data_IF_954933720610
#
_entry.id   IF_954933720610
#
_cell.length_a   1.000
_cell.length_b   1.000
_cell.length_c   1.000
_cell.angle_alpha   90.00
_cell.angle_beta   90.00
_cell.angle_gamma   90.00
#
_symmetry.space_group_name_H-M   'P 1'
#
loop_
_entity.id
_entity.type
_entity.pdbx_description
1 polymer ?
#
# COMPACT_ATOMS: atom_id res chain seq x y z
N UNK A 1 13.07 34.26 30.17
CA UNK A 1 13.08 32.56 30.44
C UNK A 1 12.48 31.48 29.14
N UNK A 2 13.22 31.34 28.70
CA UNK A 2 13.07 29.91 28.06
C UNK A 2 12.22 28.93 28.52
N UNK A 3 10.99 28.64 28.16
CA UNK A 3 9.57 27.53 28.16
C UNK A 3 9.42 27.16 27.19
N UNK A 4 9.38 25.80 26.94
CA UNK A 4 8.20 25.20 25.74
C UNK A 4 6.91 25.89 25.80
N UNK A 5 6.18 25.31 24.74
CA UNK A 5 4.67 26.24 24.47
C UNK A 5 4.59 25.30 23.77
N UNK A 6 2.85 24.40 24.32
CA UNK A 6 2.10 23.14 23.72
C UNK A 6 0.76 23.45 22.91
N UNK A 7 0.73 22.99 21.52
CA UNK A 7 -0.70 23.67 21.05
C UNK A 7 -0.82 22.50 20.63
N UNK A 8 -2.00 22.05 21.17
CA UNK A 8 -3.05 21.36 20.33
C UNK A 8 -3.89 20.84 19.84
N UNK A 9 -3.72 20.25 18.46
CA UNK A 9 -4.70 20.17 17.29
C UNK A 9 -5.81 18.82 17.15
N UNK A 10 -6.89 18.40 17.53
CA UNK A 10 -7.12 17.26 17.99
C UNK A 10 -6.63 16.19 18.74
N UNK A 11 -6.25 15.15 17.89
CA UNK A 11 -4.83 14.24 18.54
C UNK A 11 -3.72 14.50 18.34
N UNK A 12 -3.59 15.25 17.49
CA UNK A 12 -2.18 15.82 17.22
C UNK A 12 -1.75 16.79 18.45
N UNK A 13 -0.49 17.45 17.88
CA UNK A 13 0.62 18.09 19.27
C UNK A 13 1.86 18.96 18.21
N UNK A 14 1.96 20.28 18.95
CA UNK A 14 3.09 20.89 18.53
C UNK A 14 3.73 21.06 19.76
N UNK A 15 4.94 20.59 20.27
CA UNK A 15 6.12 21.43 21.18
C UNK A 15 6.93 22.06 20.82
N UNK A 16 6.97 23.39 21.05
CA UNK A 16 7.63 24.57 20.44
C UNK A 16 8.97 25.25 21.62
N UNK A 17 9.88 25.55 21.52
CA UNK A 17 10.65 26.33 22.23
C UNK A 17 11.18 27.44 20.92
N UNK A 18 10.90 28.40 21.56
CA UNK A 18 11.45 29.41 20.61
C UNK A 18 12.48 30.38 21.88
N UNK A 19 14.14 30.45 21.62
CA UNK A 19 14.53 31.16 22.01
C UNK A 19 15.92 32.28 20.71
N UNK A 20 17.10 31.90 20.39
CA UNK A 20 18.08 31.72 19.62
C UNK A 20 17.61 31.22 18.21
N UNK A 21 17.10 29.79 18.33
CA UNK A 21 16.65 28.99 17.60
C UNK A 21 14.98 28.40 17.76
N UNK A 22 14.47 28.31 16.46
CA UNK A 22 12.81 27.91 16.84
C UNK A 22 13.08 26.16 16.71
N UNK A 23 12.51 25.38 17.90
CA UNK A 23 12.42 24.20 17.63
C UNK A 23 11.06 24.07 18.16
N UNK A 24 11.02 22.72 16.98
CA UNK A 24 9.16 22.13 16.96
C UNK A 24 9.34 20.89 16.79
N UNK A 25 8.58 20.45 18.12
CA UNK A 25 8.33 18.58 17.45
C UNK A 25 6.76 18.34 17.52
N UNK A 26 6.50 18.07 16.36
CA UNK A 26 5.17 17.81 15.54
C UNK A 26 4.99 16.29 15.89
N UNK A 27 3.81 15.96 16.44
CA UNK A 27 3.15 14.79 16.30
C UNK A 27 1.80 14.45 15.61
N UNK A 28 1.90 13.35 14.73
CA UNK A 28 0.92 12.89 14.38
C UNK A 28 0.10 11.13 14.67
N UNK A 29 -1.01 11.33 14.76
CA UNK A 29 -1.49 10.39 15.77
C UNK A 29 -2.09 9.36 14.30
N UNK A 30 -2.54 9.91 13.54
CA UNK A 30 -2.62 9.04 11.92
C UNK A 30 -1.42 8.12 11.79
N UNK A 31 -0.39 8.44 11.94
CA UNK A 31 1.22 7.40 11.18
C UNK A 31 1.34 6.76 12.72
N UNK A 32 0.81 6.89 14.16
CA UNK A 32 1.50 6.32 15.22
C UNK A 32 1.07 5.02 15.20
N UNK A 33 1.68 4.30 15.14
CA UNK A 33 1.70 2.15 15.64
C UNK A 33 1.77 1.88 16.84
N UNK A 34 1.96 3.20 17.93
CA UNK A 34 1.76 2.51 19.15
C UNK A 34 2.77 1.82 20.09
N UNK A 35 3.73 2.03 19.38
CA UNK A 35 5.36 0.64 19.36
C UNK A 35 5.63 1.43 20.72
N UNK A 36 5.53 2.84 21.24
CA UNK A 36 6.68 3.16 22.21
C UNK A 36 8.26 3.09 22.53
N UNK A 37 8.75 3.51 21.28
CA UNK A 37 9.57 3.56 21.24
C UNK A 37 10.34 4.86 21.60
N UNK A 38 9.46 5.59 21.13
CA UNK A 38 9.49 7.86 21.81
C UNK A 38 9.78 7.23 23.38
N UNK A 39 9.06 7.02 24.13
CA UNK A 39 8.86 6.69 25.33
C UNK A 39 10.76 5.87 26.26
N UNK A 40 11.06 5.04 25.33
CA UNK A 40 12.37 4.25 25.85
C UNK A 40 13.36 5.54 25.66
N UNK A 41 13.30 5.49 24.05
CA UNK A 41 14.65 6.38 23.78
C UNK A 41 14.48 8.55 24.21
N UNK A 42 13.12 8.58 25.22
CA UNK A 42 13.07 9.21 25.77
C UNK A 42 14.19 9.87 26.88
N UNK A 43 15.36 10.69 26.82
CA UNK A 43 16.11 10.83 28.21
C UNK A 43 15.81 11.34 29.25
N UNK A 44 14.31 11.91 29.42
CA UNK A 44 13.83 13.13 30.46
C UNK A 44 12.57 12.65 30.99
N UNK A 45 12.07 11.28 30.55
CA UNK A 45 10.74 10.44 30.62
C UNK A 45 9.69 11.53 30.49
N UNK A 46 9.70 12.45 29.61
CA UNK A 46 8.59 13.35 29.21
C UNK A 46 7.49 12.67 27.73
N UNK A 47 7.51 11.39 27.62
CA UNK A 47 6.72 10.76 26.75
C UNK A 47 6.29 9.91 27.46
N UNK A 48 4.63 9.83 27.46
CA UNK A 48 4.45 8.64 28.11
C UNK A 48 3.74 7.78 26.87
N UNK A 49 3.25 6.30 26.77
CA UNK A 49 3.02 5.56 25.83
C UNK A 49 0.99 5.55 26.80
N UNK A 50 0.20 5.59 25.77
CA UNK A 50 -1.38 5.42 26.20
C UNK A 50 -1.79 4.35 26.37
N UNK A 51 -2.68 3.65 26.54
CA UNK A 51 -3.29 2.25 26.14
C UNK A 51 -3.77 1.80 24.89
N UNK A 52 -2.68 1.22 24.60
CA UNK A 52 -2.54 1.07 23.03
C UNK A 52 -3.78 0.13 22.58
N UNK A 53 -3.98 -0.56 23.72
CA UNK A 53 -5.40 -1.47 23.60
C UNK A 53 -6.70 -1.19 23.33
N UNK A 54 -6.79 0.14 24.86
CA UNK A 54 -7.90 0.46 24.36
C UNK A 54 -8.49 1.59 23.38
N UNK A 55 -7.04 2.36 22.72
CA UNK A 55 -7.28 3.62 22.38
C UNK A 55 -7.90 2.65 20.67
N UNK A 56 -6.83 1.89 20.46
CA UNK A 56 -7.57 1.03 18.89
C UNK A 56 -8.76 0.23 19.09
N UNK A 57 -9.09 -0.12 20.01
CA UNK A 57 -10.11 -0.73 19.86
C UNK A 57 -11.61 -0.42 20.38
N UNK A 58 -11.30 0.82 21.17
CA UNK A 58 -12.56 1.32 21.70
C UNK A 58 -13.22 2.44 20.98
N UNK A 59 -12.53 3.19 19.51
CA UNK A 59 -12.31 4.28 19.07
C UNK A 59 -12.58 5.39 20.14
N UNK A 60 -11.72 5.68 21.04
CA UNK A 60 -11.11 6.54 22.01
C UNK A 60 -10.37 7.64 21.48
N UNK A 61 -11.40 8.70 21.80
CA UNK A 61 -10.60 9.84 21.18
C UNK A 61 -9.62 10.37 22.11
N UNK A 62 -8.21 9.82 22.53
CA UNK A 62 -7.60 10.06 23.17
C UNK A 62 -5.69 9.58 22.20
N UNK A 63 -5.08 10.36 22.36
CA UNK A 63 -3.69 10.58 21.43
C UNK A 63 -3.21 9.34 22.41
N UNK A 64 -2.21 8.56 21.10
CA UNK A 64 -1.70 7.75 21.37
C UNK A 64 -0.35 7.60 22.52
N UNK A 65 0.56 9.16 22.21
CA UNK A 65 1.13 9.36 23.37
C UNK A 65 0.72 10.94 23.86
N UNK A 66 1.42 11.18 25.13
CA UNK A 66 1.37 12.28 25.77
C UNK A 66 2.69 12.69 25.93
N UNK A 67 3.24 13.96 25.98
CA UNK A 67 4.14 14.69 26.01
C UNK A 67 4.02 15.65 27.26
N UNK A 68 5.00 15.92 28.07
CA UNK A 68 5.21 16.68 28.98
C UNK A 68 5.66 17.49 29.05
N UNK A 69 5.52 18.85 28.31
CA UNK A 69 6.19 19.95 27.85
C UNK A 69 7.08 20.76 28.65
N UNK A 70 7.40 20.48 29.83
CA UNK A 70 8.19 21.09 31.17
C UNK A 70 8.83 19.96 31.19
N UNK A 71 9.16 19.09 31.30
CA UNK A 71 10.41 18.39 30.98
C UNK A 71 11.00 17.89 29.52
N UNK A 72 10.17 18.12 28.34
CA UNK A 72 10.45 18.32 27.37
C UNK A 72 11.88 19.17 26.96
N UNK A 73 12.97 18.48 26.09
CA UNK A 73 14.39 19.36 25.90
C UNK A 73 13.92 19.52 24.43
N UNK A 74 13.73 19.18 23.56
CA UNK A 74 13.41 19.24 22.07
C UNK A 74 14.85 18.88 21.60
N UNK A 75 15.35 17.79 22.16
CA UNK A 75 16.74 17.17 21.62
C UNK A 75 16.39 15.90 20.16
N UNK A 76 14.86 16.07 19.75
CA UNK A 76 14.95 15.01 18.42
C UNK A 76 15.10 13.77 18.49
N UNK A 77 15.38 13.21 19.92
CA UNK A 77 15.65 11.37 20.03
C UNK A 77 14.40 10.48 19.60
N UNK A 78 13.45 11.51 19.75
CA UNK A 78 11.81 10.60 19.66
C UNK A 78 11.67 10.45 18.47
N UNK A 79 11.94 11.50 17.21
CA UNK A 79 11.40 12.02 16.58
C UNK A 79 12.55 10.78 15.69
N UNK A 80 13.54 10.75 15.55
CA UNK A 80 14.42 10.00 15.09
C UNK A 80 14.35 8.52 15.22
N UNK A 81 13.75 8.21 16.34
CA UNK A 81 13.37 6.93 17.40
C UNK A 81 12.18 6.09 16.36
N UNK A 82 11.21 6.56 16.07
CA UNK A 82 9.86 6.66 15.60
C UNK A 82 10.60 5.67 13.98
N UNK A 83 9.84 5.04 14.23
CA UNK A 83 9.92 3.97 12.84
C UNK A 83 9.08 4.39 11.66
N UNK A 84 8.49 5.00 12.13
CA UNK A 84 7.06 5.30 11.31
C UNK A 84 6.87 7.12 10.89
N UNK A 85 7.88 7.78 11.66
CA UNK A 85 7.65 9.28 10.88
C UNK A 85 6.39 9.60 11.49
N UNK A 86 6.21 9.45 12.51
CA UNK A 86 4.61 9.76 13.42
C UNK A 86 4.98 10.92 14.06
N UNK A 87 6.60 11.32 14.34
CA UNK A 87 7.43 12.23 15.24
C UNK A 87 7.93 13.11 14.36
N UNK A 88 7.54 14.64 13.98
CA UNK A 88 8.63 15.45 13.31
C UNK A 88 9.14 16.45 14.09
N UNK A 89 10.84 16.61 14.09
CA UNK A 89 11.15 17.08 14.50
C UNK A 89 11.89 18.37 13.54
N UNK A 90 11.75 19.32 13.83
CA UNK A 90 12.44 20.71 13.14
C UNK A 90 13.73 21.57 14.13
N UNK A 91 14.17 22.46 13.06
CA UNK A 91 14.95 23.58 13.65
C UNK A 91 14.89 24.58 12.95
N UNK A 92 14.76 25.47 12.73
CA UNK A 92 14.49 26.80 12.07
C UNK A 92 13.30 26.35 10.59
N UNK A 93 12.44 25.42 11.20
CA UNK A 93 11.95 24.59 9.51
C UNK A 93 12.44 24.31 8.56
N UNK A 94 13.73 23.42 9.55
CA UNK A 94 14.57 22.13 8.65
C UNK A 94 13.82 20.87 9.54
N UNK A 95 13.98 19.79 8.66
CA UNK A 95 13.82 18.31 9.62
C UNK A 95 15.04 18.03 9.69
N UNK A 96 15.43 17.39 11.02
CA UNK A 96 16.27 17.00 11.07
C UNK A 96 16.84 15.29 10.41
N UNK A 97 16.07 15.41 9.67
CA UNK A 97 16.26 13.77 8.98
C UNK A 97 16.84 13.86 7.51
N UNK A 98 17.04 15.36 7.72
CA UNK A 98 17.83 15.99 6.50
C UNK A 98 19.14 16.40 6.97
N UNK A 99 19.28 16.67 8.14
CA UNK A 99 20.68 17.12 9.03
C UNK A 99 21.75 15.88 9.24
N UNK A 100 22.90 15.87 8.94
CA UNK A 100 23.96 15.08 9.09
C UNK A 100 24.52 14.90 10.36
N UNK A 101 23.68 16.14 11.59
CA UNK A 101 24.51 16.16 12.79
C UNK A 101 23.44 15.19 13.83
N UNK A 102 22.35 14.91 13.02
CA UNK A 102 21.57 13.48 13.78
C UNK A 102 21.27 12.16 12.79
N UNK A 103 21.79 11.48 14.01
CA UNK A 103 21.48 10.02 13.21
C UNK A 103 20.17 9.53 12.29
N UNK A 104 20.44 8.81 11.53
CA UNK A 104 18.91 8.28 11.31
C UNK A 104 19.07 6.78 11.26
N UNK A 105 18.10 6.17 10.87
CA UNK A 105 17.90 4.64 10.69
C UNK A 105 18.59 4.39 9.03
N UNK A 106 19.37 3.11 9.21
CA UNK A 106 19.56 2.87 7.79
C UNK A 106 18.67 1.79 7.21
N UNK A 107 17.52 2.69 7.22
CA UNK A 107 16.51 1.29 6.08
C UNK A 107 15.98 2.09 4.82
N UNK A 108 15.25 1.58 3.73
CA UNK A 108 15.22 2.11 2.37
C UNK A 108 14.58 1.15 2.29
N UNK A 109 13.06 1.62 0.98
CA UNK A 109 12.28 0.36 0.44
C UNK A 109 12.65 1.63 -0.88
N UNK A 110 12.93 0.23 -1.86
CA UNK A 110 12.86 0.75 -3.36
C UNK A 110 12.66 -0.03 -4.34
N UNK A 111 11.76 0.35 -5.62
CA UNK A 111 11.19 -0.43 -6.60
C UNK A 111 12.12 0.07 -7.84
N UNK A 112 13.15 -1.01 -8.48
CA UNK A 112 13.46 -0.88 -9.57
C UNK A 112 13.10 -0.72 -10.97
N UNK A 113 12.08 0.11 -11.40
CA UNK A 113 11.54 0.34 -12.36
C UNK A 113 12.21 -0.07 -13.83
N UNK A 114 13.28 -0.36 -14.01
CA UNK A 114 13.54 -1.36 -15.35
C UNK A 114 13.27 -2.39 -15.08
N UNK A 115 13.44 -3.18 -13.86
CA UNK A 115 12.99 -4.55 -13.73
C UNK A 115 11.27 -5.13 -13.53
N UNK A 116 10.74 -3.94 -13.25
CA UNK A 116 9.48 -4.02 -12.71
C UNK A 116 8.41 -4.35 -13.87
N UNK A 117 7.31 -5.00 -13.70
CA UNK A 117 6.53 -5.45 -14.61
C UNK A 117 5.35 -4.97 -14.72
N UNK A 118 5.31 -4.02 -13.41
CA UNK A 118 4.04 -3.37 -13.14
C UNK A 118 2.43 -4.15 -12.74
N UNK A 119 3.03 -5.45 -12.19
CA UNK A 119 2.02 -6.08 -12.00
C UNK A 119 1.02 -6.25 -10.40
N UNK A 120 0.90 -4.94 -10.21
CA UNK A 120 0.49 -4.98 -8.86
C UNK A 120 0.23 -5.46 -7.88
N UNK A 121 1.13 -6.39 -7.45
CA UNK A 121 1.07 -7.43 -6.17
C UNK A 121 2.00 -6.62 -5.15
N UNK A 122 2.74 -5.86 -5.40
CA UNK A 122 2.96 -4.95 -4.33
C UNK A 122 2.51 -3.87 -3.77
N UNK A 123 1.71 -3.59 -4.44
CA UNK A 123 -0.01 -2.47 -4.18
C UNK A 123 -0.38 -2.85 -3.70
N UNK A 124 -1.28 -3.97 -4.08
CA UNK A 124 -1.96 -5.28 -3.10
C UNK A 124 -1.57 -5.54 -1.88
N UNK A 125 -0.29 -5.84 -1.48
CA UNK A 125 0.41 -6.92 -0.02
C UNK A 125 0.88 -5.58 0.59
N UNK A 126 0.74 -3.96 0.06
CA UNK A 126 1.22 -3.51 1.30
C UNK A 126 0.04 -2.70 2.35
N UNK A 127 0.63 -3.15 3.23
CA UNK A 127 -0.26 -3.67 4.99
C UNK A 127 -0.65 -1.88 5.67
N UNK A 128 0.31 -1.00 4.18
CA UNK A 128 -0.07 0.51 5.02
C UNK A 128 -0.59 1.08 3.56
N UNK A 129 -0.86 0.85 2.16
CA UNK A 129 -0.87 1.34 1.24
C UNK A 129 -0.61 2.27 0.49
N UNK A 130 0.98 1.81 1.17
CA UNK A 130 2.06 3.13 0.69
C UNK A 130 2.53 2.88 -0.75
N UNK A 131 2.31 1.78 -1.62
CA UNK A 131 2.63 1.57 -2.91
C UNK A 131 1.51 2.17 -3.79
N UNK A 132 1.65 3.05 -4.94
CA UNK A 132 1.40 3.25 -5.86
C UNK A 132 2.08 2.78 -7.32
N UNK A 133 1.42 1.81 -7.83
CA UNK A 133 1.32 1.20 -9.13
C UNK A 133 0.49 1.77 -10.55
N UNK A 134 1.63 2.35 -11.19
CA UNK A 134 0.38 2.44 -12.60
C UNK A 134 1.05 2.09 -13.49
N UNK A 135 -0.12 1.36 -14.72
CA UNK A 135 0.58 1.02 -16.01
C UNK A 135 -0.38 1.22 -17.03
N UNK A 136 0.37 1.58 -17.91
CA UNK A 136 -0.70 1.96 -19.53
C UNK A 136 -0.67 0.19 -20.02
N UNK A 137 -1.92 -0.20 -20.68
CA UNK A 137 -2.20 -1.32 -21.49
C UNK A 137 -1.90 -1.15 -23.01
N UNK A 138 -1.95 -1.71 -23.40
CA UNK A 138 -2.12 -1.36 -25.26
C UNK A 138 -3.79 -1.51 -25.60
N UNK A 139 -3.99 -1.06 -26.65
CA UNK A 139 -5.03 -0.45 -27.24
C UNK A 139 -5.86 -2.33 -27.71
N UNK A 140 -6.91 -2.30 -27.26
CA UNK A 140 -6.99 -3.70 -28.28
C UNK A 140 -7.05 -3.79 -29.53
N UNK A 141 -7.80 -2.57 -30.30
CA UNK A 141 -7.68 -2.56 -31.54
C UNK A 141 -6.00 -3.11 -32.16
N UNK A 142 -5.12 -2.60 -31.65
CA UNK A 142 -3.67 -2.81 -31.87
C UNK A 142 -3.05 -4.77 -31.67
N UNK A 143 -4.05 -5.07 -30.70
CA UNK A 143 -3.79 -6.60 -30.60
C UNK A 143 -4.54 -7.24 -31.42
N UNK A 144 -5.68 -7.24 -32.48
CA UNK A 144 -6.72 -7.80 -33.33
C UNK A 144 -6.05 -7.50 -34.44
N UNK A 145 -6.19 -8.31 -35.91
CA UNK A 145 -6.76 -8.02 -36.96
C UNK A 145 -7.61 -8.82 -37.52
N UNK A 146 -8.28 -8.28 -38.32
CA UNK A 146 -9.71 -8.73 -39.34
C UNK A 146 -10.32 -7.54 -40.03
N UNK A 147 -11.12 -8.19 -40.86
CA UNK A 147 -12.16 -7.27 -41.75
C UNK A 147 -13.54 -7.31 -41.74
N UNK A 148 -14.62 -6.56 -41.13
CA UNK A 148 -15.63 -6.46 -40.91
C UNK A 148 -16.21 -5.07 -41.86
N UNK A 149 -17.40 -5.57 -42.22
CA UNK A 149 -18.25 -5.09 -42.68
C UNK A 149 -20.02 -5.47 -42.65
N UNK A 150 -20.65 -4.82 -42.86
CA UNK A 150 -22.21 -5.17 -42.87
C UNK A 150 -23.00 -4.31 -43.94
N UNK A 151 -23.45 -5.59 -44.77
CA UNK A 151 -24.08 -5.05 -45.87
C UNK A 151 -25.39 -4.36 -45.52
N UNK A 152 -25.92 -2.88 -45.28
CA UNK A 152 -26.86 -2.29 -45.23
C UNK A 152 -28.42 -2.37 -46.00
N UNK A 153 -28.28 -2.68 -46.90
CA UNK A 153 -29.65 -3.13 -48.10
C UNK A 153 -29.89 -4.48 -48.00
N UNK A 154 -29.14 -5.79 -47.05
CA UNK A 154 -29.62 -7.26 -47.03
C UNK A 154 -30.16 -6.80 -45.72
N UNK A 155 -29.28 -6.36 -44.42
CA UNK A 155 -29.48 -6.00 -43.17
C UNK A 155 -30.94 -5.91 -43.00
N UNK A 156 -31.68 -7.15 -41.83
CA UNK A 156 -33.21 -6.84 -41.86
C UNK A 156 -33.56 -6.38 -40.49
N UNK A 157 -32.13 -5.85 -39.65
CA UNK A 157 -32.42 -4.58 -38.76
C UNK A 157 -33.06 -5.86 -37.21
N UNK A 158 -32.94 -7.02 -36.98
CA UNK A 158 -33.01 -8.10 -36.07
C UNK A 158 -32.54 -8.02 -34.70
N UNK A 159 -31.15 -7.07 -34.60
CA UNK A 159 -30.79 -6.71 -33.05
C UNK A 159 -30.21 -8.12 -33.01
N UNK A 160 -30.14 -9.14 -33.45
CA UNK A 160 -29.43 -10.24 -33.40
C UNK A 160 -27.52 -10.24 -33.01
N UNK A 161 -27.27 -10.22 -34.16
CA UNK A 161 -25.62 -9.36 -33.77
C UNK A 161 -25.52 -8.45 -32.74
N UNK A 162 -26.08 -7.57 -32.85
CA UNK A 162 -25.70 -6.38 -31.07
C UNK A 162 -26.01 -7.37 -30.25
N UNK A 163 -27.31 -8.03 -29.64
CA UNK A 163 -27.27 -8.67 -28.50
C UNK A 163 -25.99 -9.90 -28.51
N UNK A 164 -25.77 -10.64 -29.35
CA UNK A 164 -24.67 -11.76 -29.68
C UNK A 164 -23.41 -10.70 -29.72
N UNK A 165 -22.99 -9.80 -29.57
CA UNK A 165 -21.79 -9.77 -29.72
C UNK A 165 -21.09 -9.36 -28.39
N UNK A 166 -19.80 -10.41 -28.00
CA UNK A 166 -19.58 -10.44 -26.94
C UNK A 166 -18.59 -8.97 -26.33
N UNK A 167 -18.26 -8.33 -27.32
CA UNK A 167 -17.63 -7.03 -27.16
C UNK A 167 -18.16 -5.79 -27.44
N UNK A 168 -19.42 -6.05 -27.51
CA UNK A 168 -19.96 -4.30 -27.31
C UNK A 168 -19.74 -3.50 -28.82
N UNK A 169 -19.16 -4.99 -29.62
CA UNK A 169 -18.69 -3.70 -30.61
C UNK A 169 -19.45 -3.24 -31.57
N UNK A 170 -21.06 -3.91 -31.60
CA UNK A 170 -22.39 -3.46 -32.84
C UNK A 170 -22.95 -3.02 -32.44
N UNK A 171 -23.45 -1.94 -32.85
CA UNK A 171 -24.51 -1.03 -32.12
C UNK A 171 -25.98 -0.36 -33.39
N UNK A 172 -27.00 -0.70 -32.85
CA UNK A 172 -28.58 -0.46 -33.77
C UNK A 172 -28.84 0.94 -33.43
N UNK A 173 -29.41 1.81 -34.01
CA UNK A 173 -30.15 2.97 -33.68
C UNK A 173 -31.57 2.37 -34.14
N UNK A 174 -31.81 1.85 -33.03
CA UNK A 174 -33.50 1.79 -33.20
C UNK A 174 -34.27 2.46 -32.66
N UNK A 175 -35.27 2.46 -33.26
CA UNK A 175 -36.42 3.52 -33.37
C UNK A 175 -38.19 2.95 -33.33
N UNK A 176 -38.64 3.82 -32.59
CA UNK A 176 -40.32 3.51 -33.07
C UNK A 176 -40.95 4.33 -34.62
N UNK A 177 -41.40 2.85 -35.29
CA UNK A 177 -41.53 3.14 -36.46
C UNK A 177 -42.86 4.06 -36.65
N UNK A 178 -42.76 5.25 -37.36
CA UNK A 178 -44.10 5.91 -37.75
C UNK A 178 -44.97 5.67 -38.89
N UNK A 179 -45.98 6.11 -39.47
CA UNK A 179 -46.48 6.36 -40.48
C UNK A 179 -45.68 6.47 -41.99
N UNK A 180 -44.79 7.66 -41.64
CA UNK A 180 -44.00 8.47 -41.93
C UNK A 180 -42.84 7.35 -42.65
N UNK A 181 -42.49 7.10 -41.78
CA UNK A 181 -41.16 6.10 -41.70
C UNK A 181 -41.24 4.12 -40.86
N UNK A 182 -41.53 3.35 -41.57
CA UNK A 182 -42.45 2.07 -41.07
C UNK A 182 -41.06 1.24 -41.14
N UNK A 183 -39.53 1.76 -40.73
CA UNK A 183 -38.83 0.68 -39.89
C UNK A 183 -38.19 1.15 -38.45
N UNK A 184 -38.25 -0.21 -38.12
CA UNK A 184 -37.66 -0.04 -36.87
C UNK A 184 -35.90 0.66 -36.19
N UNK A 185 -35.19 0.40 -37.19
CA UNK A 185 -33.98 1.13 -37.18
C UNK A 185 -33.37 2.00 -37.97
N UNK A 186 -32.49 2.83 -37.46
CA UNK A 186 -32.22 3.96 -38.79
C UNK A 186 -31.30 3.57 -39.26
N UNK A 187 -29.86 2.96 -38.83
CA UNK A 187 -28.73 2.38 -38.33
C UNK A 187 -27.97 1.46 -37.89
N UNK A 188 -26.88 0.58 -38.71
CA UNK A 188 -25.82 -0.12 -38.00
C UNK A 188 -24.71 0.22 -38.02
N UNK A 189 -23.60 -0.09 -37.47
CA UNK A 189 -22.39 0.85 -36.88
C UNK A 189 -21.64 -0.76 -35.96
N UNK A 190 -20.52 -0.55 -36.47
CA UNK A 190 -19.32 -1.40 -35.93
C UNK A 190 -18.15 -0.80 -35.40
N UNK A 191 -17.63 -0.17 -33.84
CA UNK A 191 -17.06 0.07 -33.46
C UNK A 191 -15.36 -0.75 -33.53
N UNK A 192 -14.64 -0.35 -34.53
CA UNK A 192 -13.45 -1.56 -34.75
C UNK A 192 -12.54 -1.29 -33.53
N UNK A 193 -12.44 -0.64 -32.82
CA UNK A 193 -11.42 -0.39 -31.36
C UNK A 193 -11.90 -1.50 -30.71
N UNK A 194 -13.49 -1.56 -30.70
CA UNK A 194 -14.06 -2.70 -29.79
C UNK A 194 -13.84 -4.23 -30.34
N UNK A 195 -13.99 -4.11 -31.50
CA UNK A 195 -14.19 -5.15 -32.63
C UNK A 195 -13.01 -6.46 -32.21
N UNK A 196 -13.08 -7.78 -31.59
CA UNK A 196 -12.38 -8.66 -31.74
C UNK A 196 -12.14 -9.72 -32.62
N UNK A 197 -13.22 -9.61 -33.65
CA UNK A 197 -13.08 -10.43 -34.95
C UNK A 197 -13.75 -11.93 -34.71
N UNK A 198 -14.22 -11.81 -33.41
CA UNK A 198 -14.75 -13.53 -33.62
C UNK A 198 -15.66 -14.10 -34.22
N UNK A 199 -16.11 -13.32 -35.31
CA UNK A 199 -17.20 -13.86 -36.06
C UNK A 199 -18.54 -14.56 -35.73
N UNK A 200 -19.04 -14.31 -34.36
CA UNK A 200 -20.32 -14.21 -33.70
C UNK A 200 -21.20 -13.86 -34.77
N UNK A 201 -21.17 -12.60 -35.09
CA UNK A 201 -21.87 -11.86 -35.95
C UNK A 201 -22.51 -12.32 -36.60
N UNK A 202 -21.52 -12.63 -37.88
CA UNK A 202 -21.58 -13.43 -38.85
C UNK A 202 -21.68 -14.66 -38.91
N UNK A 203 -22.28 -15.40 -38.10
CA UNK A 203 -22.70 -16.86 -38.05
C UNK A 203 -24.45 -16.67 -37.30
N UNK A 204 -24.47 -15.72 -36.83
CA UNK A 204 -25.70 -15.32 -35.88
C UNK A 204 -27.03 -14.93 -37.16
N UNK A 205 -26.32 -13.84 -37.94
CA UNK A 205 -27.17 -12.84 -38.63
C UNK A 205 -28.01 -14.27 -39.99
N UNK A 206 -29.13 -13.93 -39.94
CA UNK A 206 -29.95 -15.04 -40.35
C UNK A 206 -30.04 -14.55 -42.22
N UNK A 207 -29.61 -13.89 -42.28
CA UNK A 207 -29.54 -13.29 -43.69
C UNK A 207 -28.23 -12.83 -44.68
N UNK A 208 -27.58 -13.85 -43.84
CA UNK A 208 -26.02 -13.25 -44.17
C UNK A 208 -25.60 -12.10 -44.94
N UNK A 209 -25.96 -11.18 -44.07
CA UNK A 209 -25.76 -9.41 -44.40
C UNK A 209 -24.59 -8.81 -43.72
N UNK A 210 -23.40 -10.24 -43.01
CA UNK A 210 -22.57 -9.68 -41.94
C UNK A 210 -21.15 -10.34 -42.63
N UNK A 211 -20.38 -9.42 -43.58
CA UNK A 211 -18.88 -9.87 -44.11
C UNK A 211 -18.34 -9.93 -42.77
N UNK A 212 -17.47 -10.77 -42.17
CA UNK A 212 -16.69 -10.77 -41.21
C UNK A 212 -15.31 -11.90 -41.68
N UNK A 213 -13.86 -11.36 -41.36
CA UNK A 213 -12.87 -12.44 -41.41
C UNK A 213 -11.85 -12.33 -40.47
N UNK A 214 -11.49 -12.91 -39.51
CA UNK A 214 -10.15 -12.78 -38.76
C UNK A 214 -8.85 -13.06 -39.48
N UNK A 215 -7.89 -12.08 -39.03
CA UNK A 215 -6.67 -12.27 -39.68
C UNK A 215 -5.86 -12.77 -39.12
N UNK A 216 -6.28 -13.09 -37.79
CA UNK A 216 -4.93 -12.98 -36.72
C UNK A 216 -3.88 -13.88 -36.59
N UNK A 217 -4.75 -15.39 -37.13
CA UNK A 217 -3.61 -16.34 -37.26
C UNK A 217 -2.88 -16.47 -38.81
N UNK A 218 -3.37 -15.89 -39.67
CA UNK A 218 -2.96 -15.96 -40.72
C UNK A 218 -1.97 -14.85 -40.93
N UNK A 219 -2.17 -13.83 -40.94
CA UNK A 219 -1.50 -12.69 -40.94
C UNK A 219 -1.08 -11.75 -39.65
N UNK A 220 -0.88 -12.36 -38.60
CA UNK A 220 -1.08 -11.95 -36.90
C UNK A 220 0.70 -11.42 -37.09
N UNK A 221 1.54 -12.21 -37.43
CA UNK A 221 2.84 -12.03 -37.58
C UNK A 221 3.44 -10.69 -38.79
N UNK A 222 2.31 -10.04 -39.25
CA UNK A 222 2.95 -9.26 -40.47
C UNK A 222 1.89 -7.97 -40.12
N UNK A 223 0.48 -7.93 -39.17
CA UNK A 223 -0.60 -7.12 -39.07
C UNK A 223 -0.51 -6.46 -37.79
N UNK A 224 -0.09 -7.15 -36.69
CA UNK A 224 0.19 -6.63 -35.45
C UNK A 224 1.97 -6.48 -34.87
N UNK A 225 1.66 -5.87 -34.19
CA UNK A 225 3.46 -5.39 -34.13
C UNK A 225 4.02 -5.51 -32.78
N UNK A 226 4.51 -6.80 -32.20
CA UNK A 226 4.96 -6.47 -30.98
C UNK A 226 5.48 -5.60 -30.05
N UNK A 227 5.79 -4.23 -30.65
CA UNK A 227 5.80 -3.47 -30.02
C UNK A 227 4.49 -2.19 -29.50
N UNK A 228 3.54 -2.87 -30.09
CA UNK A 228 2.18 -2.18 -29.75
C UNK A 228 1.55 -2.83 -28.56
N UNK A 229 2.40 -4.21 -27.88
CA UNK A 229 2.12 -4.63 -26.64
C UNK A 229 2.47 -4.79 -25.64
N UNK A 230 3.62 -3.75 -25.81
CA UNK A 230 4.50 -3.08 -24.59
C UNK A 230 3.50 -2.83 -23.59
N UNK A 231 3.77 -2.92 -22.04
CA UNK A 231 3.21 -2.94 -20.93
C UNK A 231 4.05 -1.50 -20.47
N UNK A 232 3.81 -0.47 -20.39
CA UNK A 232 4.57 1.14 -19.10
C UNK A 232 3.68 1.08 -18.54
N UNK A 233 4.89 1.62 -17.23
CA UNK A 233 4.15 1.87 -15.90
C UNK A 233 4.88 2.87 -15.57
N UNK A 234 4.93 3.30 -13.94
CA UNK A 234 5.89 3.86 -12.55
C UNK A 234 5.12 3.03 -11.90
N UNK A 235 6.54 3.19 -10.32
CA UNK A 235 6.28 3.08 -9.31
C UNK A 235 6.79 4.09 -8.39
N UNK A 236 5.82 4.17 -7.22
CA UNK A 236 5.85 4.96 -6.66
C UNK A 236 5.79 4.33 -4.66
N UNK A 237 6.62 5.00 -4.13
CA UNK A 237 6.47 4.62 -2.49
C UNK A 237 6.46 5.83 -1.82
N UNK A 238 5.05 6.05 -1.04
CA UNK A 238 5.38 7.28 -0.01
C UNK A 238 5.98 6.80 0.99
N UNK A 239 7.31 7.60 1.26
CA UNK A 239 8.16 7.36 2.58
C UNK A 239 7.26 7.02 3.71
N UNK A 240 6.13 8.35 3.90
CA UNK A 240 5.31 8.50 5.27
C UNK A 240 4.74 7.56 5.55
N UNK A 241 4.31 7.05 4.97
CA UNK A 241 3.30 5.59 4.78
C UNK A 241 3.95 4.38 5.06
N UNK A 242 5.35 4.35 4.45
CA UNK A 242 6.25 2.91 4.35
C UNK A 242 6.79 2.90 5.64
N UNK A 243 6.68 1.46 5.96
CA UNK A 243 7.14 0.35 7.47
C UNK A 243 8.51 0.43 7.49
N UNK A 244 8.75 -0.56 6.05
CA UNK A 244 9.89 -0.95 5.81
C UNK A 244 9.47 -2.50 5.94
N UNK A 245 8.53 -2.83 5.88
CA UNK A 245 7.93 -4.44 6.67
C UNK A 245 8.52 -5.78 4.97
N UNK A 246 9.17 -5.08 4.13
CA UNK A 246 9.09 -6.45 3.14
C UNK A 246 8.48 -6.63 2.29
N UNK A 247 7.06 -6.54 2.33
CA UNK A 247 5.62 -7.14 1.93
C UNK A 247 6.41 -7.54 -0.10
N UNK A 248 6.37 -6.20 0.05
CA UNK A 248 6.82 -5.71 -1.43
C UNK A 248 8.21 -6.51 -2.05
N UNK A 249 8.83 -6.62 -1.31
CA UNK A 249 10.41 -7.60 -1.91
C UNK A 249 10.05 -9.23 -1.76
N UNK A 250 9.20 -9.53 -0.90
CA UNK A 250 8.88 -11.13 -0.70
C UNK A 250 7.67 -11.73 -1.68
N UNK A 251 7.06 -10.47 -2.32
CA UNK A 251 5.82 -10.56 -3.51
C UNK A 251 6.04 -10.49 -4.71
N UNK A 252 7.22 -9.85 -4.96
CA UNK A 252 8.05 -9.47 -6.22
C UNK A 252 8.44 -10.62 -7.11
N UNK A 253 7.36 -11.12 -8.15
CA UNK A 253 7.91 -12.03 -8.64
C UNK A 253 9.01 -11.80 -9.91
N UNK A 254 9.84 -10.54 -9.72
CA UNK A 254 10.83 -10.37 -10.80
C UNK A 254 11.94 -9.62 -10.14
N UNK A 255 12.20 -10.07 -8.52
CA UNK A 255 12.81 -9.29 -7.46
C UNK A 255 13.16 -7.73 -7.60
N UNK A 256 12.22 -7.30 -8.15
CA UNK A 256 12.48 -5.55 -8.50
C UNK A 256 12.20 -4.40 -7.11
N UNK A 257 11.65 -5.23 -6.02
CA UNK A 257 11.40 -4.69 -4.53
C UNK A 257 12.67 -4.82 -4.26
N UNK A 258 13.13 -4.09 -3.28
CA UNK A 258 14.49 -4.22 -2.33
C UNK A 258 13.95 -3.28 -0.60
N UNK A 259 14.08 -4.11 0.27
CA UNK A 259 13.76 -3.59 1.63
C UNK A 259 14.88 -3.79 2.42
N UNK A 260 15.51 -2.35 3.45
CA UNK A 260 16.43 -2.46 4.17
C UNK A 260 15.76 -2.10 5.43
N UNK A 261 15.56 -2.98 6.38
CA UNK A 261 14.87 -2.68 8.07
C UNK A 261 15.93 -1.83 8.79
N UNK A 262 14.98 -1.27 9.87
CA UNK A 262 16.06 -0.62 10.96
C UNK A 262 16.34 -1.27 11.64
N UNK A 263 15.99 -2.62 11.95
CA UNK A 263 15.64 -3.60 13.28
C UNK A 263 16.21 -4.64 12.78
N UNK A 264 16.77 -5.40 13.33
CA UNK A 264 16.87 -6.92 13.78
C UNK A 264 16.96 -7.40 14.57
N UNK A 265 15.73 -8.34 15.13
CA UNK A 265 15.06 -9.15 16.16
C UNK A 265 14.96 -10.62 15.66
N UNK A 266 13.59 -10.77 17.13
CA UNK A 266 13.22 -12.28 17.16
C UNK A 266 12.02 -11.49 17.88
N UNK A 267 11.11 -12.37 17.10
CA UNK A 267 9.51 -12.26 18.04
C UNK A 267 9.23 -13.80 18.53
N UNK A 268 8.41 -13.65 19.71
CA UNK A 268 8.24 -15.07 20.64
C UNK A 268 6.79 -14.92 20.87
N UNK A 269 5.72 -15.70 20.82
CA UNK A 269 4.19 -15.63 21.28
C UNK A 269 4.35 -17.24 22.80
N UNK A 270 3.92 -17.00 23.77
CA UNK A 270 3.78 -17.57 24.38
C UNK A 270 2.67 -18.52 24.25
N UNK A 271 2.37 -19.79 23.73
CA UNK A 271 1.55 -20.07 23.13
C UNK A 271 0.12 -21.02 24.67
N UNK A 272 1.02 -21.15 26.18
CA UNK A 272 -0.02 -21.21 26.74
C UNK A 272 -0.54 -19.94 27.91
N UNK A 273 -0.08 -18.67 27.64
CA UNK A 273 -0.59 -17.61 28.27
C UNK A 273 -1.48 -16.45 27.12
N UNK A 274 -1.37 -17.17 25.91
CA UNK A 274 -2.18 -16.57 24.47
C UNK A 274 -3.81 -17.06 24.57
N UNK A 275 -4.22 -16.01 24.58
CA UNK A 275 -6.05 -16.11 24.94
C UNK A 275 -6.50 -15.98 23.89
N UNK A 276 -5.79 -15.49 22.51
CA UNK A 276 -6.59 -15.71 21.42
C UNK A 276 -7.48 -14.29 21.19
N UNK A 277 -7.31 -13.18 22.17
CA UNK A 277 -8.39 -12.07 21.71
C UNK A 277 -8.45 -10.87 20.56
N UNK A 278 -7.42 -10.95 19.63
CA UNK A 278 -7.01 -10.36 18.24
C UNK A 278 -6.21 -9.10 18.65
N UNK A 279 -6.02 -8.67 19.64
CA UNK A 279 -5.12 -7.39 19.70
C UNK A 279 -3.72 -7.08 19.04
N UNK A 280 -3.06 -8.09 19.32
CA UNK A 280 -1.40 -8.24 18.58
C UNK A 280 -1.76 -8.37 17.11
N UNK A 281 -2.78 -8.76 16.31
CA UNK A 281 -3.12 -9.24 15.30
C UNK A 281 -3.56 -7.83 14.51
N UNK A 282 -4.93 -7.36 14.96
CA UNK A 282 -5.10 -5.82 14.84
C UNK A 282 -3.99 -4.66 15.00
N UNK A 283 -3.20 -4.62 15.72
CA UNK A 283 -2.23 -3.37 16.34
C UNK A 283 -1.04 -3.83 15.19
N UNK A 284 -0.83 -5.15 14.63
CA UNK A 284 0.38 -5.44 13.32
C UNK A 284 0.45 -3.94 12.63
N UNK A 285 1.01 -3.26 12.20
CA UNK A 285 1.08 -2.57 11.23
C UNK A 285 1.94 -3.18 10.06
N UNK A 286 2.27 -4.52 10.11
CA UNK A 286 3.23 -4.98 9.05
C UNK A 286 2.73 -6.20 8.51
N UNK A 287 1.45 -6.63 9.36
CA UNK A 287 0.33 -7.97 9.12
C UNK A 287 1.18 -9.14 9.21
N UNK A 288 2.50 -9.16 10.42
CA UNK A 288 2.96 -10.25 10.69
C UNK A 288 2.30 -11.33 11.24
N UNK A 289 1.12 -11.41 11.69
CA UNK A 289 0.62 -11.91 12.66
C UNK A 289 -0.58 -12.36 12.30
N UNK A 290 -1.20 -13.36 12.23
CA UNK A 290 -2.99 -13.95 12.02
C UNK A 290 -3.04 -15.55 12.32
N UNK A 291 -4.64 -15.48 12.32
CA UNK A 291 -4.86 -16.72 13.04
C UNK A 291 -4.99 -17.40 11.81
N UNK A 292 -4.26 -19.02 11.87
CA UNK A 292 -3.98 -20.24 10.60
C UNK A 292 -5.66 -20.32 10.69
N UNK A 293 -6.12 -21.04 9.64
CA UNK A 293 -7.37 -21.77 9.28
C UNK A 293 -6.76 -23.03 9.44
N UNK A 294 -7.15 -24.09 10.32
CA UNK A 294 -7.07 -25.47 9.92
C UNK A 294 -7.67 -26.01 8.49
N UNK A 295 -6.67 -27.07 7.85
CA UNK A 295 -6.71 -27.14 6.47
C UNK A 295 -7.76 -28.63 6.50
N UNK A 296 -7.42 -29.42 7.54
CA UNK A 296 -8.12 -30.45 8.01
C UNK A 296 -9.05 -30.73 9.16
N UNK A 297 -10.48 -31.25 9.12
CA UNK A 297 -10.97 -31.34 10.27
C UNK A 297 -10.14 -32.18 11.79
N UNK A 298 -10.00 -31.23 12.70
CA UNK A 298 -9.59 -32.60 13.60
C UNK A 298 -7.92 -31.75 13.70
N UNK A 299 -7.28 -30.78 12.98
CA UNK A 299 -5.83 -30.17 12.95
C UNK A 299 -6.10 -29.17 14.37
N UNK A 300 -5.01 -29.14 14.54
CA UNK A 300 -4.67 -28.12 15.97
C UNK A 300 -3.37 -27.61 15.17
N UNK A 301 -3.57 -26.29 14.51
CA UNK A 301 -2.98 -25.00 14.85
C UNK A 301 -2.51 -24.44 15.75
N UNK A 302 -1.01 -23.54 15.40
CA UNK A 302 -0.90 -22.78 16.43
C UNK A 302 -2.29 -21.57 16.71
N UNK A 303 -1.76 -20.98 17.73
CA UNK A 303 -3.14 -20.29 18.54
C UNK A 303 -2.54 -18.70 17.31
N UNK A 304 -1.58 -18.36 17.25
CA UNK A 304 -1.12 -17.09 16.40
C UNK A 304 0.11 -17.75 15.63
N UNK A 305 -0.03 -17.51 14.32
CA UNK A 305 0.89 -17.64 13.38
C UNK A 305 1.78 -16.52 13.10
N UNK A 306 2.92 -16.57 12.90
CA UNK A 306 3.54 -15.65 12.35
C UNK A 306 4.95 -15.39 11.84
N UNK A 307 5.27 -14.64 10.53
CA UNK A 307 6.31 -14.62 9.63
C UNK A 307 7.00 -13.62 9.76
N UNK A 308 8.29 -13.93 10.78
CA UNK A 308 8.93 -12.44 11.08
C UNK A 308 9.79 -11.94 9.70
N UNK A 309 9.58 -12.44 8.55
CA UNK A 309 9.90 -11.87 7.00
C UNK A 309 9.72 -10.69 6.90
N UNK A 310 8.33 -10.33 7.78
CA UNK A 310 7.33 -8.93 7.41
C UNK A 310 7.80 -8.15 8.88
N UNK A 311 8.38 -8.43 9.69
CA UNK A 311 8.27 -7.90 11.11
C UNK A 311 9.54 -7.00 11.32
N UNK A 312 9.29 -5.61 11.65
CA UNK A 312 10.09 -4.72 11.67
C UNK A 312 10.58 -5.06 13.35
N UNK A 313 10.23 -5.31 14.30
CA UNK A 313 10.37 -5.86 15.44
C UNK A 313 10.32 -4.11 16.36
N UNK A 314 8.56 -3.67 15.83
CA UNK A 314 8.89 -2.39 16.59
C UNK A 314 8.02 -2.50 17.64
N UNK A 315 7.48 -3.41 18.05
CA UNK A 315 7.34 -3.91 19.64
C UNK A 315 5.78 -3.51 20.03
N UNK A 316 4.72 -3.26 18.98
CA UNK A 316 3.20 -2.85 19.41
C UNK A 316 2.76 -4.19 19.45
N UNK A 317 2.78 -4.86 19.41
CA UNK A 317 2.25 -5.99 19.43
C UNK A 317 2.30 -6.27 20.88
N UNK A 318 3.65 -6.10 21.53
CA UNK A 318 3.98 -6.81 22.87
C UNK A 318 3.65 -5.92 24.06
N UNK A 319 3.08 -4.62 23.45
CA UNK A 319 2.74 -3.15 24.23
C UNK A 319 1.02 -3.70 24.74
N UNK A 320 0.40 -4.14 23.66
CA UNK A 320 -1.14 -4.37 23.84
C UNK A 320 -1.33 -5.23 24.30
N UNK A 321 -0.57 -6.64 24.67
CA UNK A 321 -0.75 -7.82 24.98
C UNK A 321 -1.34 -7.29 26.54
N UNK A 322 -2.05 -7.90 26.83
CA UNK A 322 -2.83 -7.30 28.26
C UNK A 322 -2.20 -9.06 29.43
N UNK A 323 -1.91 -10.05 28.50
CA UNK A 323 -1.49 -10.54 29.26
C UNK A 323 0.17 -11.35 28.96
N UNK A 324 1.21 -10.43 28.52
CA UNK A 324 2.89 -10.26 28.42
C UNK A 324 2.76 -11.88 27.32
N UNK A 325 1.98 -12.29 26.59
CA UNK A 325 2.08 -13.20 25.85
C UNK A 325 3.53 -12.96 24.34
N UNK A 326 3.41 -12.31 23.85
CA UNK A 326 4.22 -12.02 22.85
C UNK A 326 5.70 -10.94 23.77
N UNK A 327 6.76 -11.10 23.09
CA UNK A 327 7.79 -10.97 23.55
C UNK A 327 8.56 -10.17 22.39
N UNK A 328 9.19 -9.32 22.00
CA UNK A 328 10.46 -8.48 21.10
C UNK A 328 11.25 -8.47 21.66
N UNK A 329 12.28 -8.85 20.79
CA UNK A 329 13.67 -8.71 21.27
C UNK A 329 14.71 -7.97 20.16
N UNK A 330 15.16 -6.87 20.22
CA UNK A 330 16.40 -6.36 19.07
C UNK A 330 16.86 -6.80 19.63
N UNK A 331 17.96 -7.33 18.65
CA UNK A 331 19.13 -7.72 18.54
C UNK A 331 20.06 -6.72 17.91
N UNK A 332 19.65 -6.06 17.31
CA UNK A 332 20.63 -5.07 16.24
C UNK A 332 19.75 -3.64 15.80
N UNK A 333 20.19 -2.62 15.93
CA UNK A 333 19.82 -1.41 15.45
C UNK A 333 21.03 -0.97 14.55
N UNK A 334 20.07 -0.74 12.92
CA UNK A 334 20.90 0.06 11.82
C UNK A 334 21.04 1.12 11.98
N UNK A 335 22.03 2.19 12.59
CA UNK A 335 22.25 4.04 11.92
C UNK A 335 22.85 4.52 11.39
N UNK A 336 23.18 5.74 11.45
CA UNK A 336 24.22 6.29 10.69
C UNK A 336 24.82 6.80 12.11
N UNK A 337 26.41 6.83 11.65
CA UNK A 337 27.14 7.23 12.71
C UNK A 337 27.61 8.08 13.29
N UNK A 338 27.02 8.53 14.68
CA UNK A 338 26.86 9.83 15.65
C UNK A 338 28.16 10.46 16.93
N UNK A 339 28.59 10.87 16.73
CA UNK A 339 29.69 11.90 17.73
C UNK A 339 29.16 11.84 18.94
N UNK A 340 27.70 11.67 19.23
CA UNK A 340 27.23 12.56 20.62
C UNK A 340 27.42 10.99 21.17
N UNK A 341 27.74 11.16 22.35
CA UNK A 341 28.00 9.94 23.26
C UNK A 341 26.13 9.69 23.76
N UNK A 342 25.44 10.36 24.12
CA UNK A 342 24.30 10.64 24.82
C UNK A 342 23.18 9.95 23.48
N UNK A 343 23.47 9.96 22.45
CA UNK A 343 22.41 9.46 21.52
C UNK A 343 23.32 7.82 21.38
N UNK A 344 24.62 7.64 21.22
CA UNK A 344 24.67 6.16 20.90
C UNK A 344 23.99 5.53 22.45
N UNK A 345 24.28 6.34 23.56
CA UNK A 345 23.44 4.88 24.52
C UNK A 345 22.41 5.00 24.64
N UNK A 346 21.37 5.73 24.11
CA UNK A 346 19.95 5.41 23.95
C UNK A 346 19.73 4.75 22.82
N UNK A 347 20.37 5.03 21.64
CA UNK A 347 19.47 4.09 20.59
C UNK A 347 20.34 2.36 20.77
N UNK A 348 21.81 2.14 21.28
CA UNK A 348 21.90 1.22 21.80
C UNK A 348 21.08 0.56 22.90
N UNK A 349 19.99 1.23 23.72
CA UNK A 349 19.14 1.27 24.76
C UNK A 349 17.96 0.80 23.94
N UNK A 350 17.52 0.52 22.48
CA UNK A 350 16.80 0.24 21.77
C UNK A 350 16.75 -1.30 21.92
N UNK A 351 18.03 -1.81 21.64
CA UNK A 351 18.33 -3.19 21.87
C UNK A 351 17.99 -4.11 23.13
N UNK A 352 17.28 -5.28 23.12
CA UNK A 352 16.39 -5.62 24.33
C UNK A 352 16.56 -6.98 24.56
#
# INVERSE_FOLDING_TARGET
>A
MVSNTKEVKALDFDVTRSAEEERKLAFKDELCIGCGICEKVCPVEAIELGDIGAIVRTDADVSKICVDENKCVLCGMCSVGCPVDALEFTIDGESISDMDAYPQYLSSAEIDDETCIYCKACETACPREAITIARELPERAKLVTGEIEIDKDICINCGICEEMCPADAITMDSKIPTSADPTVASDINVDKDKCVYCLICKKSCPVDAIMAACRSCSYGEYDLDPADSEITGSSFIDDDLCVRCGWCEEICPVDAAKVKKPFKGELTVDEDKCTTCGACVDICPCDVLSFPQPEEVGQIVEKVYKDEKYCIYCGACANVCPVEAIEVKRTDVDYTPTKSKSWKNKMESLKT
#
